data_IF_743827277270
#
_entry.id   IF_743827277270
#
_cell.length_a   1.000
_cell.length_b   1.000
_cell.length_c   1.000
_cell.angle_alpha   90.00
_cell.angle_beta   90.00
_cell.angle_gamma   90.00
#
_symmetry.space_group_name_H-M   'P 1'
#
loop_
_entity.id
_entity.type
_entity.pdbx_description
1 polymer ?
#
# COMPACT_ATOMS: atom_id res chain seq x y z
N UNK A 1 11.10 6.53 16.15
CA UNK A 1 10.62 7.26 17.33
C UNK A 1 11.84 7.46 18.25
N UNK A 2 12.48 6.71 19.00
CA UNK A 2 13.78 6.89 20.11
C UNK A 2 14.45 8.21 19.33
N UNK A 3 14.62 8.04 18.51
CA UNK A 3 15.99 9.02 17.24
C UNK A 3 14.99 10.43 17.33
N UNK A 4 13.78 10.18 16.73
CA UNK A 4 13.32 11.37 16.49
C UNK A 4 13.46 12.10 18.00
N UNK A 5 12.61 11.88 18.95
CA UNK A 5 12.61 11.91 20.47
C UNK A 5 14.06 12.36 21.10
N UNK A 6 15.17 12.26 20.58
CA UNK A 6 16.45 11.97 20.85
C UNK A 6 16.94 13.37 20.06
N UNK A 7 16.48 13.75 18.93
CA UNK A 7 16.37 14.84 17.99
C UNK A 7 16.02 15.68 18.66
N UNK A 8 14.52 16.17 18.47
CA UNK A 8 13.60 16.80 19.64
C UNK A 8 13.95 17.18 20.86
N UNK A 9 14.64 16.46 21.77
CA UNK A 9 14.89 16.67 22.69
C UNK A 9 16.64 17.45 23.15
N UNK A 10 17.25 17.07 21.83
CA UNK A 10 18.35 18.15 21.49
C UNK A 10 18.16 19.49 20.77
N UNK A 11 16.97 19.62 20.59
CA UNK A 11 16.25 20.82 20.12
C UNK A 11 15.58 21.54 21.33
N UNK A 12 15.47 21.17 22.42
CA UNK A 12 14.87 21.95 23.29
C UNK A 12 13.07 22.46 22.88
N UNK A 13 12.75 21.33 22.35
CA UNK A 13 11.12 21.30 21.56
C UNK A 13 10.94 22.82 20.96
N UNK A 14 12.08 23.12 20.66
CA UNK A 14 11.22 24.24 19.59
C UNK A 14 10.81 23.81 18.03
N UNK A 15 9.59 24.58 17.95
CA UNK A 15 9.27 24.26 16.52
C UNK A 15 9.58 25.24 15.34
N UNK A 16 10.34 23.96 14.08
CA UNK A 16 10.37 25.21 13.18
C UNK A 16 10.07 25.90 12.38
N UNK A 17 9.90 27.26 12.64
CA UNK A 17 9.18 27.89 11.76
C UNK A 17 9.14 27.41 10.51
N UNK A 18 9.93 26.70 9.36
CA UNK A 18 10.55 26.33 8.15
C UNK A 18 11.23 24.90 8.46
N UNK A 19 10.39 24.14 7.35
CA UNK A 19 11.02 22.84 7.22
C UNK A 19 12.85 22.85 6.45
N UNK A 20 13.21 23.59 5.84
CA UNK A 20 14.11 24.32 5.41
C UNK A 20 15.21 23.88 6.61
N UNK A 21 15.26 25.02 7.55
CA UNK A 21 15.80 24.94 8.75
C UNK A 21 16.21 23.11 9.60
N UNK A 22 14.98 22.52 9.51
CA UNK A 22 14.92 21.10 9.87
C UNK A 22 16.18 20.25 9.00
N UNK A 23 15.62 20.30 7.65
CA UNK A 23 16.57 19.99 6.40
C UNK A 23 17.79 20.42 6.79
N UNK A 24 18.30 21.04 6.62
CA UNK A 24 20.11 22.16 7.34
C UNK A 24 20.45 21.59 8.24
N UNK A 25 19.61 21.61 9.14
CA UNK A 25 19.97 20.69 10.77
C UNK A 25 20.35 19.19 10.87
N UNK A 26 19.47 18.36 9.50
CA UNK A 26 19.61 17.13 9.18
C UNK A 26 20.40 16.63 8.61
N UNK A 27 21.66 15.37 9.82
CA UNK A 27 22.50 14.94 9.11
C UNK A 27 22.37 13.10 8.83
N UNK A 28 22.96 12.81 8.19
CA UNK A 28 22.40 11.52 7.44
C UNK A 28 23.10 10.16 8.56
N UNK A 29 24.15 11.08 9.86
CA UNK A 29 24.37 10.09 11.18
C UNK A 29 23.56 9.65 11.74
N UNK A 30 22.18 10.20 11.80
CA UNK A 30 20.81 10.67 12.85
C UNK A 30 20.23 8.99 12.15
N UNK A 31 20.65 8.35 10.89
CA UNK A 31 19.70 6.62 10.88
C UNK A 31 20.41 6.23 11.52
N UNK A 32 19.29 5.09 12.11
CA UNK A 32 20.09 3.82 13.09
C UNK A 32 19.96 2.85 12.39
N UNK A 33 20.96 2.88 10.90
CA UNK A 33 21.14 2.08 9.95
C UNK A 33 22.12 2.63 9.45
N UNK A 34 22.85 1.21 8.91
CA UNK A 34 23.82 1.47 7.68
C UNK A 34 22.50 1.66 6.35
N UNK A 35 23.36 1.70 5.41
CA UNK A 35 22.89 1.68 4.00
C UNK A 35 22.67 0.34 3.23
N UNK A 36 22.32 -0.53 3.84
CA UNK A 36 22.50 -2.08 2.94
C UNK A 36 21.94 -1.89 1.50
N UNK A 37 22.76 -2.70 0.75
CA UNK A 37 22.60 -2.99 -0.76
C UNK A 37 21.48 -4.52 -0.93
N UNK A 38 20.70 -4.52 -0.52
CA UNK A 38 19.42 -5.56 -0.83
C UNK A 38 19.10 -6.46 -2.03
N UNK A 39 19.81 -6.92 -2.56
CA UNK A 39 19.86 -7.58 -3.78
C UNK A 39 19.38 -9.38 -4.09
N UNK A 40 18.92 -9.39 -5.08
CA UNK A 40 18.27 -11.06 -5.83
C UNK A 40 19.73 -11.88 -5.59
N UNK A 41 19.93 -13.02 -5.52
CA UNK A 41 20.90 -14.01 -4.98
C UNK A 41 20.43 -15.31 -5.27
N UNK A 42 20.76 -16.04 -6.23
CA UNK A 42 20.53 -17.47 -6.69
C UNK A 42 21.05 -18.11 -5.29
N UNK A 43 22.27 -18.07 -4.83
CA UNK A 43 22.40 -19.01 -3.52
C UNK A 43 21.68 -18.86 -2.76
N UNK A 44 20.86 -17.83 -2.15
CA UNK A 44 19.92 -17.38 -1.15
C UNK A 44 18.52 -18.27 -1.53
N UNK A 45 18.09 -17.88 -3.44
CA UNK A 45 17.03 -18.21 -3.53
C UNK A 45 17.15 -19.91 -3.55
N UNK A 46 18.24 -20.48 -3.39
CA UNK A 46 18.51 -21.73 -3.65
C UNK A 46 18.26 -22.30 -1.80
N UNK A 47 19.09 -21.49 -0.67
CA UNK A 47 19.05 -22.12 0.36
C UNK A 47 17.55 -21.78 0.90
N UNK A 48 16.29 -20.99 0.04
CA UNK A 48 14.88 -20.87 0.72
C UNK A 48 14.16 -21.94 0.16
N UNK A 49 14.67 -22.50 -0.89
CA UNK A 49 13.96 -23.32 -1.75
C UNK A 49 14.27 -24.61 -1.08
N UNK A 50 15.42 -25.48 -1.07
CA UNK A 50 15.36 -26.44 0.00
C UNK A 50 15.08 -26.16 1.44
N UNK A 51 15.00 -25.18 2.37
CA UNK A 51 14.42 -25.27 3.08
C UNK A 51 12.40 -25.30 3.41
N UNK A 52 12.23 -24.91 1.69
CA UNK A 52 11.05 -25.23 1.45
C UNK A 52 10.39 -26.56 1.02
N UNK A 53 11.66 -27.17 0.66
CA UNK A 53 11.33 -28.70 0.03
C UNK A 53 11.18 -29.53 1.37
N UNK A 54 12.44 -29.32 2.79
CA UNK A 54 12.20 -29.73 3.83
C UNK A 54 10.99 -29.43 5.15
N UNK A 55 10.11 -28.22 4.97
CA UNK A 55 8.85 -28.19 5.36
C UNK A 55 8.20 -28.82 4.78
N UNK A 56 7.91 -28.76 3.16
CA UNK A 56 6.65 -29.79 3.03
C UNK A 56 7.15 -31.10 3.10
N UNK A 57 8.41 -31.74 2.91
CA UNK A 57 8.66 -33.15 3.61
C UNK A 57 7.99 -33.60 4.89
N UNK A 58 8.24 -32.47 6.00
CA UNK A 58 8.11 -32.68 7.07
C UNK A 58 6.32 -32.70 7.40
N UNK A 59 5.17 -31.74 6.65
CA UNK A 59 3.87 -31.04 7.19
C UNK A 59 3.45 -31.77 5.34
N UNK A 60 3.71 -32.30 4.51
CA UNK A 60 2.81 -32.47 3.39
C UNK A 60 1.20 -31.91 3.59
N UNK A 61 0.74 -32.43 4.45
CA UNK A 61 -1.08 -31.79 4.74
C UNK A 61 -1.08 -30.20 5.05
N UNK A 62 -0.03 -29.14 5.26
CA UNK A 62 -0.04 -28.24 5.98
C UNK A 62 0.76 -27.48 4.44
N UNK A 63 0.48 -27.33 3.63
CA UNK A 63 2.10 -27.07 2.58
C UNK A 63 2.10 -25.46 3.18
N UNK A 64 1.51 -24.57 3.22
CA UNK A 64 1.55 -22.94 3.81
C UNK A 64 3.19 -22.64 3.94
N UNK A 65 3.68 -23.45 4.76
CA UNK A 65 4.78 -22.74 5.15
C UNK A 65 6.16 -23.11 4.16
N UNK A 66 5.88 -24.64 3.37
CA UNK A 66 6.42 -24.25 2.44
C UNK A 66 6.15 -23.55 1.11
N UNK A 67 5.08 -23.40 0.36
CA UNK A 67 4.77 -22.05 -0.29
C UNK A 67 5.08 -20.85 0.06
N UNK A 68 5.65 -20.59 1.23
CA UNK A 68 5.78 -19.34 2.02
C UNK A 68 7.32 -19.05 1.60
N UNK A 69 7.84 -20.28 1.96
CA UNK A 69 9.61 -20.77 1.78
C UNK A 69 10.05 -20.11 -0.09
N UNK A 70 8.89 -20.53 -0.48
CA UNK A 70 9.31 -21.26 -2.15
C UNK A 70 8.79 -19.49 -2.90
N UNK A 71 7.93 -18.77 -2.07
CA UNK A 71 7.75 -17.34 -2.54
C UNK A 71 8.90 -16.20 -1.93
N UNK A 72 9.69 -16.68 -0.83
CA UNK A 72 10.83 -16.31 -0.35
C UNK A 72 11.56 -16.38 -1.52
N UNK A 73 11.84 -17.71 -2.05
CA UNK A 73 13.03 -17.99 -2.87
C UNK A 73 12.85 -17.77 -4.22
N UNK A 74 11.45 -17.54 -5.06
CA UNK A 74 10.94 -16.59 -5.89
C UNK A 74 11.56 -15.11 -6.00
N UNK A 75 11.06 -14.87 -4.84
CA UNK A 75 11.54 -13.06 -4.92
C UNK A 75 12.98 -12.87 -4.70
N UNK A 76 13.92 -14.36 -4.31
CA UNK A 76 15.53 -13.74 -4.17
C UNK A 76 16.07 -14.53 -5.29
N UNK A 77 15.43 -14.88 -5.95
CA UNK A 77 16.34 -14.97 -7.38
C UNK A 77 16.40 -14.37 -8.43
N UNK A 78 17.44 -14.25 -9.13
CA UNK A 78 17.78 -13.56 -10.26
C UNK A 78 16.30 -13.51 -11.42
N UNK A 79 16.18 -12.77 -11.92
CA UNK A 79 15.26 -12.78 -13.50
C UNK A 79 15.79 -13.73 -14.42
N UNK A 80 15.32 -14.33 -14.75
CA UNK A 80 15.74 -15.59 -15.49
C UNK A 80 16.64 -16.64 -15.14
N UNK A 81 16.65 -17.09 -14.37
CA UNK A 81 17.92 -17.96 -13.69
C UNK A 81 16.94 -19.08 -13.74
N UNK A 82 17.83 -20.41 -13.52
CA UNK A 82 17.44 -21.52 -13.18
C UNK A 82 16.84 -22.01 -12.08
N UNK A 83 17.13 -21.19 -10.85
CA UNK A 83 16.89 -20.86 -9.67
C UNK A 83 15.04 -20.27 -9.22
N UNK A 84 14.89 -19.40 -10.19
CA UNK A 84 13.63 -18.65 -10.32
C UNK A 84 13.21 -19.91 -11.15
N UNK A 85 13.26 -20.37 -12.50
CA UNK A 85 12.47 -21.67 -12.89
C UNK A 85 11.95 -22.60 -11.81
N UNK A 86 12.98 -23.34 -11.13
CA UNK A 86 13.01 -24.17 -10.25
C UNK A 86 12.12 -23.96 -9.16
N UNK A 87 12.29 -22.80 -8.75
CA UNK A 87 10.93 -22.25 -7.69
C UNK A 87 9.90 -22.35 -7.86
N UNK A 88 9.68 -21.77 -9.33
CA UNK A 88 7.97 -21.69 -9.66
C UNK A 88 7.57 -23.48 -10.18
N UNK A 89 8.79 -23.91 -10.18
CA UNK A 89 8.13 -25.66 -10.16
C UNK A 89 8.05 -26.49 -9.72
N UNK A 90 8.94 -26.19 -8.52
CA UNK A 90 8.49 -26.77 -6.60
C UNK A 90 7.09 -26.18 -6.47
N UNK A 91 6.92 -24.72 -6.71
CA UNK A 91 5.20 -24.72 -6.12
C UNK A 91 4.38 -25.14 -7.41
N UNK A 92 4.38 -25.11 -8.19
CA UNK A 92 3.66 -26.15 -9.52
C UNK A 92 3.23 -27.29 -8.54
N UNK A 93 4.20 -28.24 -7.71
CA UNK A 93 3.95 -29.72 -7.64
C UNK A 93 3.09 -29.20 -6.11
N UNK A 94 3.09 -28.40 -5.13
CA UNK A 94 1.77 -28.21 -4.24
C UNK A 94 0.78 -28.41 -4.72
N UNK A 95 -0.04 -26.96 -5.60
CA UNK A 95 -0.67 -26.52 -6.43
C UNK A 95 -1.48 -28.23 -6.87
N UNK A 96 -0.30 -28.69 -7.65
CA UNK A 96 -0.89 -30.00 -8.36
C UNK A 96 -1.36 -31.09 -7.09
N UNK A 97 -1.10 -30.84 -6.12
CA UNK A 97 -1.21 -32.23 -5.06
C UNK A 97 -2.30 -31.62 -4.36
N UNK A 98 -2.68 -30.62 -4.44
CA UNK A 98 -3.82 -30.02 -3.65
C UNK A 98 -5.12 -29.70 -4.71
N UNK A 99 -5.07 -30.22 -5.80
CA UNK A 99 -6.09 -30.11 -7.15
C UNK A 99 -6.09 -28.34 -7.58
N UNK A 100 -4.89 -27.61 -7.41
CA UNK A 100 -5.51 -26.33 -8.06
C UNK A 100 -4.90 -26.41 -9.24
N UNK A 101 -5.52 -27.01 -10.03
CA UNK A 101 -5.17 -27.19 -11.36
C UNK A 101 -4.56 -26.02 -12.25
N UNK A 102 -5.45 -24.47 -11.97
CA UNK A 102 -5.07 -23.41 -12.87
C UNK A 102 -4.24 -23.03 -11.88
N UNK A 103 -3.63 -23.07 -11.05
CA UNK A 103 -2.29 -22.29 -10.50
C UNK A 103 -1.25 -23.12 -10.84
N UNK A 104 -1.16 -24.48 -10.55
CA UNK A 104 -0.23 -25.43 -11.34
C UNK A 104 0.40 -25.22 -12.55
N UNK A 105 -0.75 -25.30 -13.46
CA UNK A 105 -0.35 -24.71 -14.82
C UNK A 105 -0.20 -23.38 -14.85
N UNK A 106 -0.67 -22.19 -14.52
CA UNK A 106 0.49 -21.06 -14.75
C UNK A 106 1.57 -20.93 -13.79
N UNK A 107 1.97 -21.88 -13.06
CA UNK A 107 3.35 -21.95 -12.62
C UNK A 107 4.75 -22.74 -13.62
N UNK A 108 3.30 -23.77 -13.80
CA UNK A 108 4.22 -24.50 -14.80
C UNK A 108 4.81 -23.65 -15.96
N UNK A 109 3.88 -22.99 -16.55
CA UNK A 109 4.32 -21.84 -17.63
C UNK A 109 5.70 -20.83 -17.23
N UNK A 110 5.41 -20.54 -16.07
CA UNK A 110 6.34 -19.72 -15.60
C UNK A 110 7.91 -20.24 -15.16
N UNK A 111 7.74 -21.58 -14.94
CA UNK A 111 8.78 -22.29 -15.04
C UNK A 111 9.63 -22.88 -16.12
N UNK A 112 9.02 -22.95 -17.07
CA UNK A 112 9.53 -23.10 -18.41
C UNK A 112 10.00 -21.63 -18.64
N UNK A 113 9.20 -20.44 -18.78
CA UNK A 113 10.29 -19.20 -19.11
C UNK A 113 10.83 -18.71 -18.88
N UNK A 114 11.13 -19.12 -17.13
CA UNK A 114 12.39 -19.03 -16.54
C UNK A 114 13.49 -20.05 -16.48
N UNK A 115 14.25 -20.31 -17.49
CA UNK A 115 15.19 -21.69 -17.73
C UNK A 115 15.02 -22.93 -17.01
N UNK A 116 13.82 -23.43 -16.46
CA UNK A 116 13.57 -24.27 -15.84
C UNK A 116 14.67 -25.90 -16.51
N UNK A 117 15.02 -26.08 -15.91
CA UNK A 117 16.58 -27.35 -16.55
C UNK A 117 15.63 -28.23 -17.44
N UNK A 118 16.10 -28.30 -18.49
CA UNK A 118 15.96 -29.78 -19.69
C UNK A 118 16.05 -31.06 -18.96
N UNK A 119 17.12 -31.17 -18.44
CA UNK A 119 17.34 -32.11 -17.43
C UNK A 119 15.87 -32.98 -16.77
N UNK A 120 15.07 -31.99 -16.03
CA UNK A 120 13.77 -32.32 -15.42
C UNK A 120 12.83 -31.82 -16.01
N UNK A 121 12.46 -31.46 -17.35
CA UNK A 121 11.35 -31.20 -18.17
C UNK A 121 10.50 -32.11 -17.95
N UNK A 122 10.82 -33.37 -18.48
CA UNK A 122 10.18 -34.80 -18.40
C UNK A 122 9.09 -34.77 -17.25
N UNK A 123 9.62 -34.01 -15.84
CA UNK A 123 8.61 -34.02 -14.63
C UNK A 123 7.75 -33.19 -14.79
N UNK A 124 8.06 -32.03 -15.01
CA UNK A 124 7.33 -30.72 -15.36
C UNK A 124 6.08 -31.16 -16.41
N UNK A 125 6.57 -31.62 -17.65
CA UNK A 125 5.53 -31.87 -18.64
C UNK A 125 4.35 -33.02 -18.23
N UNK A 126 4.56 -33.85 -17.39
CA UNK A 126 3.89 -35.19 -16.83
C UNK A 126 2.66 -34.29 -16.29
N UNK A 127 3.37 -33.68 -15.27
CA UNK A 127 2.64 -32.96 -14.30
C UNK A 127 1.43 -31.91 -15.20
N UNK A 128 1.88 -31.27 -16.52
CA UNK A 128 0.61 -30.13 -17.44
C UNK A 128 -0.01 -31.40 -18.04
N UNK A 129 0.65 -32.44 -18.13
CA UNK A 129 -0.46 -32.97 -19.08
C UNK A 129 -1.42 -33.67 -17.90
N UNK A 130 -1.14 -34.03 -16.64
CA UNK A 130 -2.25 -34.24 -15.59
C UNK A 130 -3.06 -33.23 -15.33
N UNK A 131 -2.74 -32.26 -15.33
CA UNK A 131 -3.17 -31.11 -15.18
C UNK A 131 -4.61 -30.69 -15.82
N UNK A 132 -4.25 -30.91 -16.76
CA UNK A 132 -4.71 -30.98 -18.44
C UNK A 132 -6.12 -31.77 -18.43
N UNK A 133 -5.65 -33.27 -18.38
CA UNK A 133 -6.80 -34.12 -18.42
C UNK A 133 -7.80 -33.84 -17.04
N UNK A 134 -7.27 -33.60 -15.89
CA UNK A 134 -8.13 -33.30 -14.36
C UNK A 134 -9.03 -32.64 -14.69
N UNK A 135 -8.78 -31.02 -15.58
CA UNK A 135 -9.61 -30.24 -15.87
C UNK A 135 -10.68 -30.29 -17.12
N UNK A 136 -9.94 -31.50 -18.33
CA UNK A 136 -11.26 -31.85 -19.20
C UNK A 136 -12.26 -32.09 -18.30
N UNK A 137 -12.49 -33.45 -17.08
CA UNK A 137 -12.92 -34.10 -16.64
C UNK A 137 -14.23 -33.51 -15.92
N UNK A 138 -13.65 -32.31 -15.18
CA UNK A 138 -14.36 -31.34 -14.13
C UNK A 138 -15.27 -30.24 -15.18
N UNK A 139 -16.61 -30.21 -14.58
CA UNK A 139 -17.81 -29.47 -15.19
C UNK A 139 -17.21 -27.88 -14.28
N UNK A 140 -17.39 -27.41 -15.33
CA UNK A 140 -16.32 -26.22 -15.42
C UNK A 140 -17.17 -25.14 -14.08
N UNK A 141 -16.49 -25.08 -12.56
CA UNK A 141 -16.68 -23.85 -11.99
C UNK A 141 -15.70 -22.84 -12.46
N UNK A 142 -16.64 -22.11 -13.37
CA UNK A 142 -16.04 -20.79 -13.69
C UNK A 142 -16.26 -20.21 -12.66
N UNK A 143 -14.63 -20.17 -11.73
CA UNK A 143 -14.68 -18.62 -10.88
C UNK A 143 -14.53 -17.23 -11.95
N UNK A 144 -15.41 -16.51 -11.80
CA UNK A 144 -15.26 -15.05 -12.81
C UNK A 144 -13.74 -14.57 -11.33
N UNK A 145 -12.91 -14.72 -12.63
CA UNK A 145 -11.68 -13.57 -12.39
C UNK A 145 -12.57 -11.73 -12.53
N UNK A 146 -12.63 -11.79 -11.39
CA UNK A 146 -13.17 -10.49 -10.97
C UNK A 146 -11.85 -9.14 -11.53
N UNK A 147 -12.36 -8.95 -13.36
CA UNK A 147 -11.81 -7.82 -14.10
C UNK A 147 -12.33 -6.80 -12.94
N UNK A 148 -11.07 -6.04 -12.90
CA UNK A 148 -10.51 -4.67 -12.95
C UNK A 148 -12.22 -4.17 -12.69
N UNK A 149 -13.04 -4.53 -11.25
CA UNK A 149 -13.61 -3.50 -10.81
C UNK A 149 -13.42 -1.83 -10.30
N UNK A 150 -14.26 -1.36 -10.28
CA UNK A 150 -13.80 0.34 -9.32
C UNK A 150 -13.17 0.07 -8.07
N UNK A 151 -12.60 1.00 -8.02
CA UNK A 151 -12.20 0.62 -6.88
C UNK A 151 -13.38 1.16 -5.79
N UNK A 152 -14.69 1.39 -5.97
CA UNK A 152 -15.55 1.64 -5.50
C UNK A 152 -17.02 1.52 -6.27
N UNK A 153 -17.83 0.99 -5.06
CA UNK A 153 -19.33 1.48 -5.89
C UNK A 153 -19.99 1.74 -4.61
N UNK A 154 -20.30 2.46 -5.00
CA UNK A 154 -21.40 3.52 -4.25
C UNK A 154 -22.30 4.00 -4.35
N UNK A 155 -23.84 3.92 -3.72
CA UNK A 155 -25.06 4.65 -4.01
C UNK A 155 -24.59 6.12 -4.54
N UNK A 156 -25.67 6.07 -5.80
CA UNK A 156 -26.34 7.44 -6.09
C UNK A 156 -26.79 8.47 -5.36
N UNK A 157 -27.13 8.11 -4.49
CA UNK A 157 -27.92 9.15 -3.30
C UNK A 157 -27.03 9.14 -2.50
N UNK A 158 -25.97 8.82 -2.41
CA UNK A 158 -24.59 9.43 -1.47
C UNK A 158 -23.98 11.18 -1.41
N UNK A 159 -24.17 11.84 -0.58
CA UNK A 159 -23.86 13.25 -0.72
C UNK A 159 -22.67 13.73 0.51
N UNK A 160 -22.14 14.87 -0.05
CA UNK A 160 -21.52 15.14 1.30
C UNK A 160 -22.27 16.25 2.24
N UNK A 161 -22.03 16.02 3.54
CA UNK A 161 -22.52 17.02 4.38
C UNK A 161 -22.51 18.66 4.13
N UNK A 162 -23.12 19.44 4.44
CA UNK A 162 -22.84 20.68 4.40
C UNK A 162 -21.77 21.49 4.36
N UNK A 163 -21.05 20.84 5.16
CA UNK A 163 -19.24 21.19 6.04
C UNK A 163 -18.57 20.34 5.45
N UNK A 164 -18.96 19.63 4.65
CA UNK A 164 -18.08 19.09 3.31
C UNK A 164 -16.99 17.77 4.22
N UNK A 165 -17.69 17.22 5.69
CA UNK A 165 -17.32 16.70 6.28
C UNK A 165 -17.76 15.06 6.62
N UNK A 166 -18.47 14.92 6.11
CA UNK A 166 -19.55 13.51 6.56
C UNK A 166 -20.60 13.43 5.08
N UNK A 167 -21.14 12.11 5.24
CA UNK A 167 -21.76 11.59 4.10
C UNK A 167 -23.14 11.06 4.64
N UNK A 168 -24.00 12.19 3.47
CA UNK A 168 -25.39 11.98 3.79
C UNK A 168 -26.13 11.54 2.78
N UNK A 169 -27.76 11.66 3.00
CA UNK A 169 -28.70 10.51 1.51
C UNK A 169 -28.86 11.58 1.10
N UNK A 170 -29.52 11.73 -0.22
CA UNK A 170 -30.44 12.65 -1.29
C UNK A 170 -31.79 11.91 -0.90
N UNK A 171 -32.00 10.72 -0.97
CA UNK A 171 -33.33 9.94 -0.33
C UNK A 171 -33.63 9.47 0.99
N UNK A 172 -34.51 8.65 0.92
CA UNK A 172 -35.07 7.74 1.87
C UNK A 172 -34.22 6.55 1.76
N UNK A 173 -33.48 6.00 3.16
CA UNK A 173 -32.65 4.40 2.40
C UNK A 173 -33.09 3.50 4.02
N UNK A 174 -33.39 2.20 3.89
CA UNK A 174 -34.29 1.20 4.42
C UNK A 174 -33.16 0.78 4.89
N UNK A 175 -33.27 -0.24 6.26
CA UNK A 175 -32.32 -1.23 6.92
C UNK A 175 -31.71 -2.27 5.97
N UNK A 176 -30.86 -2.78 6.16
CA UNK A 176 -29.80 -3.53 5.07
C UNK A 176 -29.42 -3.64 3.55
N UNK A 177 -29.84 -2.07 3.58
CA UNK A 177 -29.12 -1.05 2.33
C UNK A 177 -27.45 -1.57 2.37
N UNK A 178 -26.96 -1.62 1.68
CA UNK A 178 -25.16 -1.65 1.59
C UNK A 178 -24.81 -0.40 0.40
N UNK A 179 -24.62 1.01 1.26
CA UNK A 179 -24.77 1.85 0.54
C UNK A 179 -23.34 2.43 -0.02
N UNK A 180 -22.38 2.08 0.67
CA UNK A 180 -21.08 1.84 0.51
C UNK A 180 -20.13 0.72 0.56
N UNK A 181 -19.01 -0.04 -0.92
CA UNK A 181 -18.47 -0.93 -0.59
C UNK A 181 -16.73 -0.13 -1.25
N UNK A 182 -16.45 -0.30 -0.61
CA UNK A 182 -14.81 0.23 -0.88
C UNK A 182 -13.73 -0.16 -0.75
N UNK A 183 -12.51 -0.69 -1.81
CA UNK A 183 -11.44 -1.51 -1.53
C UNK A 183 -10.59 -0.16 -1.42
N UNK A 184 -9.25 -0.31 -0.83
CA UNK A 184 -8.09 0.16 0.06
C UNK A 184 -7.36 0.99 -1.50
N UNK A 185 -7.59 2.02 -1.63
CA UNK A 185 -7.07 2.95 -2.23
C UNK A 185 -5.29 2.40 -2.68
N UNK A 186 -5.00 2.76 -0.85
CA UNK A 186 -3.70 2.38 -0.59
C UNK A 186 -3.14 1.63 0.43
N UNK A 187 -2.68 1.09 0.67
CA UNK A 187 -2.75 -0.07 1.57
C UNK A 187 -0.89 -0.22 1.98
N UNK A 188 -0.46 -0.49 2.99
CA UNK A 188 0.73 -0.88 3.19
C UNK A 188 0.89 -2.50 4.44
N UNK A 189 1.19 -3.07 3.65
CA UNK A 189 1.69 -4.60 4.68
C UNK A 189 2.99 -4.10 5.73
N UNK A 190 2.95 -4.98 6.43
CA UNK A 190 3.84 -5.83 7.25
C UNK A 190 4.66 -6.57 6.55
N UNK A 191 5.92 -5.79 6.90
CA UNK A 191 6.94 -7.16 6.14
C UNK A 191 6.97 -7.74 6.39
N UNK A 192 6.63 -9.01 7.09
CA UNK A 192 6.83 -10.51 7.76
C UNK A 192 5.61 -10.56 6.60
N UNK A 193 4.73 -10.11 6.02
CA UNK A 193 3.91 -10.39 5.25
C UNK A 193 3.65 -10.33 3.49
N UNK A 194 5.26 -9.85 3.16
CA UNK A 194 5.23 -9.46 2.18
C UNK A 194 5.56 -10.91 0.84
N UNK A 195 5.49 -11.92 1.06
CA UNK A 195 5.77 -13.18 0.83
C UNK A 195 4.55 -14.06 0.92
N UNK A 196 3.22 -13.43 1.66
CA UNK A 196 2.03 -13.95 1.72
C UNK A 196 0.91 -13.24 1.19
N UNK A 197 1.15 -12.13 0.98
CA UNK A 197 -0.18 -11.30 0.34
C UNK A 197 0.58 -9.96 -0.93
N UNK A 198 -0.40 -9.91 -1.49
CA UNK A 198 -0.18 -9.04 -2.53
C UNK A 198 0.34 -7.62 -2.16
N UNK A 199 1.08 -6.93 -2.08
CA UNK A 199 1.95 -5.31 -1.92
C UNK A 199 0.81 -4.51 -2.15
N UNK A 200 -0.17 -4.34 -3.83
CA UNK A 200 -1.08 -3.71 -3.90
C UNK A 200 -2.34 -3.59 -3.13
N UNK A 201 -3.27 -4.92 -3.65
CA UNK A 201 -4.64 -5.39 -3.21
C UNK A 201 -4.42 -6.13 -1.94
N UNK A 202 -3.60 -6.64 -1.11
CA UNK A 202 -3.25 -7.28 0.36
C UNK A 202 -3.96 -8.77 0.22
N UNK A 203 -4.58 -9.13 -0.89
CA UNK A 203 -5.19 -10.50 -0.88
C UNK A 203 -3.80 -11.54 -0.85
N UNK A 204 -3.70 -12.57 -0.30
CA UNK A 204 -3.20 -13.71 0.07
C UNK A 204 -3.17 -14.35 -1.33
N UNK A 205 -4.11 -14.64 -2.19
CA UNK A 205 -3.85 -15.17 -3.61
C UNK A 205 -3.58 -17.09 -3.28
N UNK A 206 -3.97 -17.61 -2.55
CA UNK A 206 -3.69 -18.48 -2.21
C UNK A 206 -2.21 -19.60 -2.46
N UNK A 207 -1.38 -17.89 -2.25
CA UNK A 207 0.14 -17.63 -2.01
C UNK A 207 0.61 -17.99 -3.40
N UNK A 208 -0.30 -17.77 -4.85
CA UNK A 208 0.28 -17.94 -5.73
C UNK A 208 0.55 -16.39 -6.39
N UNK A 209 1.98 -15.93 -6.10
CA UNK A 209 2.31 -14.34 -5.80
C UNK A 209 3.42 -14.86 -7.08
N UNK A 210 3.60 -13.60 -7.32
CA UNK A 210 4.40 -13.16 -8.16
C UNK A 210 5.80 -11.56 -7.59
N UNK A 211 7.15 -12.23 -7.84
CA UNK A 211 8.12 -11.15 -6.99
C UNK A 211 8.40 -9.71 -8.19
N UNK A 212 8.47 -8.85 -7.52
CA UNK A 212 9.26 -7.91 -8.12
C UNK A 212 10.06 -8.20 -9.34
N UNK A 213 10.49 -7.88 -10.15
CA UNK A 213 11.85 -8.52 -11.05
C UNK A 213 13.30 -7.78 -10.46
N UNK A 214 12.82 -6.93 -9.63
CA UNK A 214 14.32 -5.69 -9.21
C UNK A 214 14.52 -6.18 -7.69
N UNK A 215 13.30 -5.73 -7.12
CA UNK A 215 14.01 -5.78 -5.49
C UNK A 215 13.42 -7.08 -5.03
N UNK A 216 14.06 -7.72 -3.51
CA UNK A 216 13.31 -8.72 -2.94
C UNK A 216 12.22 -8.58 -2.19
N UNK A 217 11.48 -7.26 -1.76
CA UNK A 217 10.83 -6.60 -0.97
C UNK A 217 9.39 -7.35 -1.23
N UNK A 218 8.75 -7.45 -2.38
CA UNK A 218 7.69 -7.25 -2.78
C UNK A 218 7.21 -8.44 -2.95
N UNK A 219 5.96 -8.97 -3.27
CA UNK A 219 5.13 -10.00 -4.77
C UNK A 219 3.42 -9.32 -5.08
N UNK A 220 3.22 -9.70 -5.59
CA UNK A 220 1.77 -9.36 -6.49
C UNK A 220 0.95 -10.16 -7.18
N UNK A 221 -0.30 -10.63 -6.81
CA UNK A 221 -1.20 -11.84 -7.15
C UNK A 221 -1.52 -11.84 -8.54
N UNK A 222 -1.31 -10.87 -9.48
CA UNK A 222 -1.68 -10.67 -11.11
C UNK A 222 -0.37 -9.79 -11.39
N UNK A 223 -0.37 -9.85 -13.11
CA UNK A 223 0.38 -8.48 -13.67
C UNK A 223 -0.17 -7.54 -13.24
N UNK A 224 -1.78 -7.21 -13.68
CA UNK A 224 -2.35 -6.23 -13.14
C UNK A 224 -1.84 -5.23 -11.91
N UNK A 225 -1.91 -5.96 -10.81
CA UNK A 225 -1.51 -5.49 -9.53
C UNK A 225 0.18 -5.08 -9.64
N UNK A 226 0.85 -5.91 -10.23
CA UNK A 226 2.22 -5.42 -10.34
C UNK A 226 2.41 -4.11 -11.12
N UNK A 227 1.65 -4.02 -12.02
CA UNK A 227 1.54 -2.82 -13.14
C UNK A 227 1.10 -1.55 -12.51
N UNK A 228 -0.09 -1.93 -12.00
CA UNK A 228 -1.10 -0.92 -11.10
C UNK A 228 0.19 -0.37 -9.69
N UNK A 229 0.92 -0.98 -9.09
CA UNK A 229 1.77 -0.71 -8.00
C UNK A 229 3.10 0.15 -8.77
N UNK A 230 3.55 -0.33 -9.67
CA UNK A 230 5.12 -0.05 -10.42
C UNK A 230 4.48 1.85 -11.03
N UNK A 231 3.42 2.07 -11.81
CA UNK A 231 2.94 3.37 -12.19
C UNK A 231 2.51 4.19 -11.10
N UNK A 232 2.15 3.75 -9.54
CA UNK A 232 1.49 4.54 -8.98
C UNK A 232 2.57 5.06 -7.57
N UNK A 233 3.62 3.84 -7.07
CA UNK A 233 4.42 4.14 -6.07
C UNK A 233 5.68 3.37 -6.17
N UNK A 234 5.91 2.38 -7.24
CA UNK A 234 6.65 1.35 -6.83
C UNK A 234 8.01 1.69 -7.40
N UNK A 235 7.60 2.39 -8.56
CA UNK A 235 9.06 2.88 -9.24
C UNK A 235 9.64 4.03 -8.44
N UNK A 236 9.32 4.44 -7.38
CA UNK A 236 10.03 5.17 -6.44
C UNK A 236 10.58 4.79 -5.71
N UNK A 237 9.25 3.32 -4.61
CA UNK A 237 10.00 3.02 -3.97
C UNK A 237 10.41 1.83 -3.98
N UNK A 238 11.21 0.70 -5.00
CA UNK A 238 11.10 -0.15 -5.64
C UNK A 238 13.28 0.56 -5.15
N UNK A 239 13.88 1.34 -5.59
CA UNK A 239 15.10 1.56 -5.50
C UNK A 239 15.85 1.83 -3.94
N UNK A 240 14.54 2.12 -3.12
CA UNK A 240 15.17 2.61 -1.99
C UNK A 240 14.49 1.43 -0.94
N UNK A 241 13.82 0.65 -1.38
CA UNK A 241 12.86 -0.29 0.01
C UNK A 241 13.75 -0.89 0.90
N UNK A 242 15.09 -0.95 0.51
CA UNK A 242 15.91 -1.66 1.24
C UNK A 242 16.24 -0.64 2.47
N UNK A 243 15.81 1.08 2.62
CA UNK A 243 16.25 2.09 3.30
C UNK A 243 14.49 1.54 4.01
N UNK A 244 13.56 1.75 3.57
CA UNK A 244 12.04 1.72 3.97
C UNK A 244 11.81 0.75 4.45
N UNK A 245 11.96 -0.19 4.65
CA UNK A 245 11.97 -1.63 5.04
C UNK A 245 12.27 -1.15 6.93
N UNK A 246 13.52 -1.09 7.18
CA UNK A 246 14.04 -1.17 8.52
C UNK A 246 13.65 0.36 9.13
N UNK A 247 13.75 1.63 8.09
CA UNK A 247 12.70 2.71 8.79
C UNK A 247 11.22 2.72 8.96
N UNK A 248 10.30 1.70 8.58
CA UNK A 248 9.21 1.71 8.71
C UNK A 248 8.68 0.12 9.57
N UNK A 249 9.39 -0.18 10.22
CA UNK A 249 10.01 -1.55 11.40
C UNK A 249 9.07 -0.99 11.79
N UNK A 250 7.82 -1.86 12.44
CA UNK A 250 7.92 -1.43 14.23
C UNK A 250 6.38 -1.30 14.37
N UNK A 251 5.94 -0.85 15.44
CA UNK A 251 4.59 -0.35 16.16
C UNK A 251 3.87 0.12 14.91
N UNK A 252 1.89 0.71 14.75
CA UNK A 252 1.21 0.81 13.97
C UNK A 252 1.55 2.29 13.49
N UNK A 253 1.72 3.35 14.23
CA UNK A 253 2.34 4.71 14.20
C UNK A 253 3.52 4.56 13.07
N UNK A 254 3.89 3.80 13.17
CA UNK A 254 5.01 3.90 11.76
C UNK A 254 4.57 3.48 10.37
N UNK A 255 3.75 2.65 10.27
CA UNK A 255 3.10 1.93 9.25
C UNK A 255 2.34 3.44 8.66
N UNK A 256 2.25 4.17 9.26
CA UNK A 256 1.39 5.73 8.92
C UNK A 256 1.79 6.32 7.90
N UNK A 257 3.37 6.51 8.50
CA UNK A 257 4.11 7.45 7.56
C UNK A 257 4.17 6.76 6.68
N UNK A 258 4.66 5.38 6.47
CA UNK A 258 5.01 4.33 5.41
C UNK A 258 3.59 4.82 3.97
N UNK A 259 2.32 4.97 4.43
CA UNK A 259 1.10 5.37 3.93
C UNK A 259 1.14 6.28 3.67
N UNK A 260 1.61 7.58 3.76
CA UNK A 260 1.84 8.96 4.01
C UNK A 260 2.55 9.01 2.41
N UNK A 261 4.14 8.39 2.63
CA UNK A 261 4.62 8.09 1.73
C UNK A 261 4.34 7.81 -0.03
N UNK A 262 3.23 7.05 0.24
CA UNK A 262 2.92 6.53 -1.03
C UNK A 262 1.76 7.14 -1.37
N UNK A 263 0.92 8.19 -0.85
CA UNK A 263 0.17 9.02 -1.28
C UNK A 263 1.20 10.54 -1.45
N UNK A 264 2.40 10.61 -1.10
CA UNK A 264 3.35 11.80 -1.39
C UNK A 264 3.78 11.03 -2.88
N UNK A 265 4.25 9.75 -3.00
CA UNK A 265 4.43 9.23 -4.61
C UNK A 265 3.71 9.80 -5.83
N UNK A 266 2.32 9.91 -5.01
CA UNK A 266 1.35 10.16 -6.06
C UNK A 266 1.21 11.80 -6.19
N UNK A 267 1.24 12.72 -5.13
CA UNK A 267 1.72 14.04 -5.73
C UNK A 267 2.75 13.88 -6.36
N UNK A 268 3.90 13.27 -6.27
CA UNK A 268 4.89 13.67 -7.49
C UNK A 268 4.40 13.07 -8.41
N UNK A 269 4.34 11.74 -8.94
CA UNK A 269 3.26 11.87 -10.21
C UNK A 269 2.54 13.13 -10.82
N UNK A 270 1.84 13.84 -10.04
CA UNK A 270 1.17 15.05 -11.02
C UNK A 270 2.21 16.26 -10.66
N UNK A 271 2.64 16.56 -10.09
CA UNK A 271 3.93 17.33 -10.12
C UNK A 271 4.58 17.33 -11.45
N UNK A 272 5.67 16.02 -12.12
CA UNK A 272 6.08 15.30 -13.22
C UNK A 272 5.51 15.66 -14.23
N UNK A 273 4.18 15.46 -14.13
CA UNK A 273 3.26 15.39 -15.41
C UNK A 273 3.12 16.81 -15.64
N UNK A 274 2.67 18.08 -15.17
CA UNK A 274 2.41 19.03 -15.50
C UNK A 274 3.21 20.08 -14.29
N UNK A 275 4.51 20.37 -14.13
CA UNK A 275 4.64 21.39 -12.89
C UNK A 275 4.04 22.67 -12.30
N UNK A 276 4.26 23.71 -13.22
CA UNK A 276 3.49 24.45 -13.19
C UNK A 276 2.17 24.93 -13.23
N UNK A 277 1.33 23.78 -13.62
CA UNK A 277 0.06 24.15 -13.41
C UNK A 277 -0.36 23.30 -11.98
N UNK A 278 0.44 22.30 -11.88
CA UNK A 278 0.54 22.10 -10.22
C UNK A 278 0.69 22.40 -9.28
N UNK A 279 1.82 23.42 -8.80
CA UNK A 279 2.33 23.91 -8.25
C UNK A 279 1.39 25.52 -7.83
N UNK A 280 1.07 25.65 -9.22
CA UNK A 280 -0.29 27.17 -9.27
C UNK A 280 -1.40 26.39 -8.69
N UNK A 281 -1.78 25.35 -8.74
CA UNK A 281 -3.19 24.84 -8.00
C UNK A 281 -2.84 24.63 -6.39
N UNK A 282 -1.96 24.34 -6.40
CA UNK A 282 -1.40 23.64 -4.77
C UNK A 282 -1.46 25.17 -4.05
N UNK A 283 -0.81 26.10 -4.56
CA UNK A 283 -0.67 27.24 -3.84
C UNK A 283 -2.04 28.43 -4.03
N UNK A 284 -2.97 27.94 -4.48
CA UNK A 284 -4.26 28.61 -4.65
C UNK A 284 -5.07 27.83 -3.94
N UNK A 285 -5.56 28.46 -2.69
CA UNK A 285 -6.82 28.03 -1.58
C UNK A 285 -8.01 27.82 -2.44
N UNK A 286 -8.13 28.70 -3.42
CA UNK A 286 -9.80 28.95 -4.46
C UNK A 286 -9.74 27.93 -5.35
N UNK A 287 -8.36 27.94 -5.91
CA UNK A 287 -8.18 26.53 -7.20
C UNK A 287 -8.49 24.77 -6.40
N UNK A 288 -7.91 25.04 -5.05
CA UNK A 288 -8.23 23.67 -4.63
C UNK A 288 -10.10 23.22 -4.04
N UNK A 289 -10.96 24.21 -4.52
CA UNK A 289 -12.13 24.10 -3.26
C UNK A 289 -12.97 23.20 -4.16
N UNK A 290 -12.71 23.09 -5.71
CA UNK A 290 -13.24 22.30 -6.44
C UNK A 290 -12.95 20.50 -6.34
N UNK A 291 -11.75 20.53 -4.91
CA UNK A 291 -11.43 18.83 -4.97
C UNK A 291 -11.66 18.94 -3.47
N UNK A 292 -12.74 19.06 -3.26
CA UNK A 292 -13.92 19.43 -1.64
C UNK A 292 -14.38 18.13 -1.26
N UNK A 293 -15.17 18.00 -2.69
CA UNK A 293 -15.88 16.62 -2.79
C UNK A 293 -15.25 15.24 -3.78
N UNK A 294 -14.78 13.99 -2.81
CA UNK A 294 -14.18 13.50 -2.94
C UNK A 294 -15.16 11.96 -3.82
N UNK A 295 -16.48 12.20 -3.78
CA UNK A 295 -17.20 11.65 -4.87
C UNK A 295 -16.84 11.95 -6.13
N UNK A 296 -16.71 13.19 -6.46
CA UNK A 296 -17.00 13.84 -8.19
C UNK A 296 -15.15 13.55 -8.71
N UNK A 297 -14.15 13.15 -7.93
CA UNK A 297 -12.92 13.22 -8.19
C UNK A 297 -12.56 11.68 -8.66
N UNK A 298 -11.79 11.52 -9.78
CA UNK A 298 -10.46 10.53 -10.61
C UNK A 298 -10.36 10.16 -9.55
N UNK A 299 -9.36 8.69 -9.23
CA UNK A 299 -8.65 8.55 -8.70
C UNK A 299 -6.67 8.97 -8.46
N UNK A 300 -6.85 9.68 -9.30
CA UNK A 300 -5.88 10.89 -9.60
C UNK A 300 -5.40 11.91 -8.49
N UNK A 301 -6.63 12.26 -8.61
CA UNK A 301 -6.98 13.47 -7.54
C UNK A 301 -7.44 13.77 -6.46
N UNK A 302 -7.39 12.09 -5.80
CA UNK A 302 -7.82 12.34 -4.39
C UNK A 302 -6.74 12.74 -3.48
N UNK A 303 -5.29 12.93 -3.81
CA UNK A 303 -4.37 13.77 -3.12
C UNK A 303 -4.55 15.12 -3.16
N UNK A 304 -5.84 15.98 -4.18
CA UNK A 304 -5.67 17.09 -3.98
C UNK A 304 -6.41 17.94 -2.67
N UNK A 305 -7.86 16.95 -2.90
CA UNK A 305 -9.01 16.22 -1.43
C UNK A 305 -8.19 16.33 -0.27
N UNK A 306 -7.15 15.17 -0.08
CA UNK A 306 -6.78 14.87 1.16
C UNK A 306 -5.49 16.09 2.10
N UNK A 307 -4.78 17.23 0.78
CA UNK A 307 -3.92 17.81 0.70
C UNK A 307 -4.52 18.69 1.44
N UNK A 308 -5.84 19.29 0.73
CA UNK A 308 -6.75 20.45 1.48
C UNK A 308 -6.90 20.16 2.97
N UNK A 309 -7.46 18.79 2.82
CA UNK A 309 -7.97 18.28 4.30
C UNK A 309 -7.14 18.75 5.44
N UNK A 310 -5.64 18.32 4.95
CA UNK A 310 -4.31 18.19 5.66
C UNK A 310 -4.23 20.03 5.90
N UNK A 311 -3.96 20.97 5.33
CA UNK A 311 -3.93 21.95 5.01
C UNK A 311 -4.78 22.97 5.96
N UNK A 312 -5.75 22.65 6.23
CA UNK A 312 -6.87 23.18 7.22
C UNK A 312 -6.65 22.68 8.22
N UNK A 313 -6.74 21.36 8.59
CA UNK A 313 -6.03 20.96 9.97
C UNK A 313 -4.88 21.68 10.69
N UNK A 314 -3.67 21.44 10.01
CA UNK A 314 -2.63 21.92 10.32
C UNK A 314 -2.41 23.89 10.59
N UNK A 315 -3.82 24.42 10.01
CA UNK A 315 -3.92 25.56 10.11
C UNK A 315 -4.83 26.29 11.19
N UNK A 316 -5.90 24.92 12.48
CA UNK A 316 -6.46 24.65 13.31
C UNK A 316 -5.24 24.57 14.04
N UNK A 317 -4.81 23.69 13.94
CA UNK A 317 -3.83 23.01 15.18
C UNK A 317 -2.69 24.05 15.81
N UNK A 318 -2.15 25.07 14.57
CA UNK A 318 -1.40 25.81 14.91
C UNK A 318 -1.35 27.18 15.50
N UNK A 319 -2.96 27.22 16.22
CA UNK A 319 -3.03 28.13 17.34
C UNK A 319 -3.06 27.51 18.55
N UNK A 320 -2.97 25.97 18.54
CA UNK A 320 -2.99 25.65 19.85
C UNK A 320 -1.25 25.46 20.75
N UNK A 321 -1.28 26.48 21.90
CA UNK A 321 -0.02 26.37 22.86
C UNK A 321 0.27 25.01 23.62
N UNK A 322 -0.19 24.03 23.53
CA UNK A 322 -0.13 22.76 23.80
C UNK A 322 1.24 22.01 24.00
N UNK A 323 2.13 21.59 24.75
CA UNK A 323 3.53 21.18 24.54
C UNK A 323 3.52 19.86 24.00
N UNK A 324 2.60 19.58 24.44
CA UNK A 324 2.30 17.82 23.88
C UNK A 324 2.04 18.01 22.00
N UNK A 325 1.23 18.92 21.84
CA UNK A 325 0.13 19.24 20.36
C UNK A 325 2.08 19.79 19.09
N UNK A 326 3.14 20.86 20.20
CA UNK A 326 4.04 21.02 19.90
C UNK A 326 5.47 19.81 19.78
N UNK A 327 5.32 18.83 20.83
CA UNK A 327 6.30 17.90 20.56
C UNK A 327 5.94 16.70 19.59
N UNK A 328 4.58 16.15 19.37
CA UNK A 328 4.17 15.93 18.44
C UNK A 328 4.38 16.76 16.77
N UNK A 329 4.23 17.92 16.80
CA UNK A 329 4.68 18.49 15.23
C UNK A 329 6.24 18.30 15.08
N UNK A 330 7.42 18.53 16.32
CA UNK A 330 8.65 18.64 16.19
C UNK A 330 8.85 16.61 15.84
N UNK A 331 8.72 16.31 15.97
CA UNK A 331 8.49 14.82 15.51
C UNK A 331 8.40 14.64 14.22
N UNK A 332 6.88 15.43 13.55
CA UNK A 332 6.63 14.99 12.32
C UNK A 332 7.39 15.82 11.63
N UNK A 333 7.83 17.00 11.38
CA UNK A 333 8.77 17.67 10.98
C UNK A 333 9.94 16.98 10.67
N UNK A 334 10.64 16.07 11.66
CA UNK A 334 11.70 15.46 11.63
C UNK A 334 11.44 14.21 10.70
N UNK A 335 10.43 13.70 11.04
CA UNK A 335 10.04 12.79 10.10
C UNK A 335 9.69 12.51 8.62
N UNK A 336 9.30 13.85 8.55
CA UNK A 336 8.97 14.27 7.21
C UNK A 336 10.35 14.59 6.34
N UNK A 337 11.31 15.37 7.11
CA UNK A 337 12.39 15.55 6.31
C UNK A 337 13.34 14.28 5.77
N UNK A 338 13.24 13.39 7.30
CA UNK A 338 13.92 11.99 7.18
C UNK A 338 13.32 11.04 5.80
N UNK A 339 12.36 11.00 5.20
CA UNK A 339 11.43 10.48 4.69
C UNK A 339 11.36 11.50 3.28
N UNK A 340 11.36 12.51 3.08
CA UNK A 340 11.88 13.22 2.19
C UNK A 340 13.83 12.87 1.55
N UNK A 341 14.45 13.33 2.22
CA UNK A 341 16.01 12.87 1.77
C UNK A 341 15.81 11.53 1.73
N UNK A 342 15.40 10.34 1.97
CA UNK A 342 15.06 8.74 1.48
C UNK A 342 14.00 8.65 0.19
N UNK A 343 13.41 9.24 -0.19
CA UNK A 343 12.38 8.77 -0.84
C UNK A 343 12.70 9.83 -2.06
N UNK A 344 13.20 11.00 -1.69
CA UNK A 344 13.74 11.83 -2.79
C UNK A 344 14.69 11.81 -3.39
N UNK A 345 15.58 12.51 -2.15
CA UNK A 345 17.38 13.08 -2.59
C UNK A 345 18.17 11.79 -2.89
N UNK A 346 18.17 11.06 -2.01
CA UNK A 346 19.01 9.42 -1.76
C UNK A 346 18.14 8.98 -3.44
N UNK A 347 17.04 8.96 -3.72
CA UNK A 347 16.63 7.87 -4.58
C UNK A 347 16.66 8.62 -5.99
N UNK A 348 17.95 8.00 -6.37
CA UNK A 348 18.91 8.62 -7.90
C UNK A 348 17.86 8.87 -8.90
N UNK A 349 16.99 7.74 -9.37
CA UNK A 349 15.89 7.41 -10.56
C UNK A 349 14.87 9.20 -10.33
N UNK A 350 14.81 9.28 -8.77
CA UNK A 350 13.43 10.26 -8.64
C UNK A 350 14.30 11.59 -8.74
N UNK A 351 15.60 12.03 -7.91
CA UNK A 351 16.19 12.86 -8.01
C UNK A 351 16.71 13.67 -9.38
N UNK A 352 16.70 12.66 -10.17
CA UNK A 352 17.35 13.41 -11.76
C UNK A 352 15.74 13.60 -12.90
N UNK A 353 14.82 12.94 -12.03
CA UNK A 353 13.52 13.50 -12.70
C UNK A 353 13.58 15.08 -12.35
N UNK A 354 13.79 15.56 -10.90
CA UNK A 354 13.66 16.74 -10.35
C UNK A 354 14.23 17.36 -10.61
N UNK A 355 15.81 17.50 -11.17
CA UNK A 355 17.30 18.03 -11.53
C UNK A 355 16.23 19.25 -12.67
N UNK A 356 16.69 20.37 -11.59
CA UNK A 356 16.24 21.78 -12.63
C UNK A 356 15.13 22.66 -12.29
N UNK A 357 13.94 21.53 -11.52
CA UNK A 357 12.78 21.69 -11.85
C UNK A 357 12.99 22.44 -10.24
N UNK A 358 11.76 23.68 -9.71
CA UNK A 358 11.58 24.54 -8.28
C UNK A 358 10.50 24.07 -7.52
N UNK A 359 11.05 23.01 -6.99
CA UNK A 359 9.79 21.90 -6.34
C UNK A 359 10.00 21.64 -5.09
N UNK A 360 11.44 21.61 -4.92
CA UNK A 360 12.02 21.05 -3.84
C UNK A 360 11.97 21.00 -2.27
N UNK A 361 11.12 22.71 -1.79
CA UNK A 361 10.92 22.98 -0.61
C UNK A 361 8.93 22.51 -0.46
N UNK A 362 8.48 22.92 -1.97
CA UNK A 362 6.77 22.58 -1.62
C UNK A 362 7.01 21.09 -1.47
N UNK A 363 7.50 20.40 -2.39
CA UNK A 363 7.25 19.11 -2.30
C UNK A 363 7.26 18.49 -0.94
N UNK A 364 8.71 19.16 -0.34
CA UNK A 364 8.50 18.70 1.38
C UNK A 364 7.41 19.02 1.98
N UNK A 365 7.02 20.26 2.08
CA UNK A 365 6.38 20.85 2.85
C UNK A 365 4.67 20.58 2.30
N UNK A 366 4.16 19.17 1.58
CA UNK A 366 3.58 18.66 0.74
C UNK A 366 3.54 17.34 1.88
N UNK A 367 4.76 16.98 1.31
CA UNK A 367 4.96 15.26 2.40
C UNK A 367 4.31 15.74 3.83
N UNK A 368 4.71 17.21 4.43
CA UNK A 368 4.94 17.11 5.85
C UNK A 368 3.14 17.19 6.14
N UNK A 369 2.26 17.94 5.31
CA UNK A 369 1.26 18.15 5.43
C UNK A 369 0.42 16.88 5.78
N UNK A 370 0.95 15.76 4.84
CA UNK A 370 0.36 14.62 4.31
C UNK A 370 1.24 13.36 5.64
N UNK A 371 1.95 13.66 6.35
CA UNK A 371 2.51 13.19 7.50
C UNK A 371 1.96 13.69 8.73
N UNK A 372 1.37 14.73 8.65
CA UNK A 372 0.98 15.77 9.54
C UNK A 372 -0.62 15.00 10.25
N UNK A 373 -1.45 14.63 9.02
CA UNK A 373 -3.04 13.88 8.97
C UNK A 373 -2.83 12.81 9.50
N UNK A 374 -1.81 11.70 8.96
CA UNK A 374 -1.29 10.41 8.78
C UNK A 374 -2.51 9.47 9.45
N UNK A 375 -2.49 9.83 10.76
CA UNK A 375 -3.86 9.42 12.00
C UNK A 375 -4.82 9.15 11.25
N UNK A 376 -5.27 10.52 10.42
CA UNK A 376 -6.57 10.40 10.10
C UNK A 376 -6.84 9.88 8.47
N UNK A 377 -5.86 9.63 7.78
CA UNK A 377 -6.29 8.34 6.79
C UNK A 377 -6.02 7.15 6.76
N UNK A 378 -5.37 6.89 7.95
CA UNK A 378 -5.43 5.21 8.68
C UNK A 378 -5.79 4.84 8.50
N UNK A 379 -6.51 3.34 8.34
CA UNK A 379 -7.29 2.14 9.04
C UNK A 379 -6.24 1.15 9.37
N UNK A 380 -6.75 0.67 10.61
CA UNK A 380 -6.51 -0.13 11.65
C UNK A 380 -6.85 -1.44 11.57
N UNK A 381 -8.30 -1.30 11.15
CA UNK A 381 -9.24 -2.55 11.19
C UNK A 381 -8.79 -3.79 10.78
N UNK A 382 -7.63 -3.92 9.77
CA UNK A 382 -6.82 -5.03 9.57
C UNK A 382 -5.33 -4.99 10.40
N UNK A 383 -5.06 -5.91 11.11
CA UNK A 383 -4.29 -5.88 11.88
C UNK A 383 -2.51 -5.83 11.37
N UNK A 384 -2.66 -6.29 10.07
CA UNK A 384 -1.03 -6.93 10.14
C UNK A 384 -0.99 -5.81 8.60
N UNK A 385 -1.57 -4.81 8.58
CA UNK A 385 -1.83 -3.56 7.63
C UNK A 385 -2.15 -2.30 7.79
N UNK A 386 -1.56 -1.41 7.05
CA UNK A 386 -2.83 0.02 7.09
C UNK A 386 -3.04 0.61 5.85
N UNK A 387 -4.30 1.09 6.00
CA UNK A 387 -5.08 1.06 4.72
C UNK A 387 -5.45 2.41 4.65
N UNK A 388 -5.81 2.71 3.46
CA UNK A 388 -6.50 4.24 3.23
C UNK A 388 -8.15 3.78 2.33
N UNK A 389 -9.11 4.20 2.86
CA UNK A 389 -10.18 4.12 2.59
C UNK A 389 -10.39 5.46 1.95
N UNK A 390 -10.99 6.30 1.16
CA UNK A 390 -11.14 7.78 0.53
C UNK A 390 -12.67 8.07 1.14
N UNK A 391 -13.17 7.19 1.11
CA UNK A 391 -14.57 7.96 1.30
C UNK A 391 -15.06 7.19 2.96
N UNK A 392 -14.88 5.66 2.74
CA UNK A 392 -15.14 5.55 4.85
C UNK A 392 -14.70 6.00 5.52
N UNK A 393 -13.97 7.28 5.65
CA UNK A 393 -13.39 7.76 6.72
C UNK A 393 -14.05 8.88 6.97
N UNK A 394 -14.86 9.14 5.47
CA UNK A 394 -15.33 10.42 6.14
C UNK A 394 -16.94 10.01 6.67
N UNK A 395 -17.24 8.59 7.01
CA UNK A 395 -18.25 8.60 8.03
C UNK A 395 -18.04 8.85 9.52
N UNK A 396 -18.82 9.69 10.14
CA UNK A 396 -18.45 10.37 11.49
C UNK A 396 -19.19 9.37 12.30
N UNK A 397 -18.63 9.49 13.58
CA UNK A 397 -19.14 8.21 14.97
C UNK A 397 -20.24 9.00 15.57
N UNK A 398 -20.79 8.12 16.39
CA UNK A 398 -22.25 8.36 17.06
C UNK A 398 -22.67 7.64 18.09
N UNK A 399 -23.43 7.20 19.07
CA UNK A 399 -23.49 6.46 20.06
C UNK A 399 -24.86 5.83 19.63
N UNK A 400 -25.81 6.28 18.84
CA UNK A 400 -26.90 5.65 17.98
C UNK A 400 -26.75 5.49 16.51
N UNK A 401 -25.39 4.88 16.65
CA UNK A 401 -25.58 4.93 14.74
C UNK A 401 -26.09 4.60 13.63
N UNK A 402 -26.29 4.73 12.28
CA UNK A 402 -27.33 4.52 11.19
C UNK A 402 -27.05 3.22 10.55
N UNK A 403 -25.76 3.36 10.68
CA UNK A 403 -24.77 2.36 10.04
C UNK A 403 -24.02 1.44 10.64
N UNK A 404 -23.29 0.13 10.34
CA UNK A 404 -22.46 -0.33 10.60
C UNK A 404 -21.24 -0.75 9.48
N UNK A 405 -20.05 -0.96 9.49
CA UNK A 405 -19.26 -1.01 8.59
C UNK A 405 -18.24 -2.26 8.94
N UNK A 406 -18.21 -3.40 7.99
CA UNK A 406 -17.91 -4.84 8.16
C UNK A 406 -16.49 -4.67 7.29
N UNK A 407 -15.54 -5.30 6.97
CA UNK A 407 -14.65 -5.57 6.83
C UNK A 407 -14.16 -6.71 6.04
N UNK A 408 -14.33 -7.30 4.83
CA UNK A 408 -14.63 -8.60 4.29
C UNK A 408 -13.52 -8.26 2.88
N UNK A 409 -12.25 -9.58 3.25
CA UNK A 409 -11.27 -9.32 2.30
C UNK A 409 -10.82 -7.85 1.75
N UNK A 410 -10.78 -6.62 3.07
CA UNK A 410 -10.19 -5.77 2.65
C UNK A 410 -11.16 -4.63 2.15
N UNK A 411 -12.19 -5.12 1.72
CA UNK A 411 -13.34 -4.41 1.47
C UNK A 411 -14.12 -3.71 2.45
N UNK A 412 -14.14 -2.60 2.49
CA UNK A 412 -14.73 -1.81 3.32
C UNK A 412 -16.06 -2.04 3.13
N UNK A 413 -17.30 -2.15 3.48
CA UNK A 413 -19.27 -2.56 3.75
C UNK A 413 -19.63 -1.99 4.39
N UNK A 414 -20.56 -0.97 4.03
CA UNK A 414 -21.26 0.12 5.02
C UNK A 414 -22.65 -0.24 5.03
N UNK A 415 -23.36 -0.66 5.96
CA UNK A 415 -24.65 -1.55 5.66
C UNK A 415 -25.64 -0.43 6.87
N UNK A 416 -26.66 -0.29 6.50
CA UNK A 416 -27.53 0.37 7.55
C UNK A 416 -28.07 -0.49 8.48
N UNK A 417 -28.23 -0.32 9.55
CA UNK A 417 -28.92 -0.84 10.69
C UNK A 417 -30.00 -0.06 10.87
N UNK A 418 -30.48 0.94 10.46
CA UNK A 418 -31.64 1.57 10.92
C UNK A 418 -32.04 2.53 9.56
N UNK A 419 -33.25 2.67 9.56
CA UNK A 419 -33.99 3.71 8.36
C UNK A 419 -32.64 5.39 8.24
N UNK A 420 -32.37 5.86 6.87
CA UNK A 420 -32.20 6.98 7.25
C UNK A 420 -32.82 7.73 6.62
N UNK A 421 -33.38 8.80 6.91
CA UNK A 421 -34.21 10.02 5.66
C UNK A 421 -33.33 10.89 5.10
N UNK A 422 -34.26 11.44 4.19
CA UNK A 422 -33.16 12.03 3.20
C UNK A 422 -32.73 13.19 3.92
N UNK A 423 -31.83 13.57 3.70
CA UNK A 423 -30.80 15.08 4.08
C UNK A 423 -29.92 14.56 5.82
N UNK A 424 -30.35 13.52 6.10
CA UNK A 424 -29.72 13.00 7.39
C UNK A 424 -28.52 12.20 6.88
N UNK A 425 -27.62 11.82 8.49
CA UNK A 425 -26.04 11.78 7.98
C UNK A 425 -26.02 10.45 7.91
N UNK A 426 -25.12 9.30 7.29
CA UNK A 426 -24.91 8.04 7.92
C UNK A 426 -23.55 8.22 8.65
N UNK A 427 -24.03 7.86 9.89
CA UNK A 427 -22.87 7.46 10.89
C UNK A 427 -22.59 6.13 11.29
N UNK A 428 -21.62 5.62 11.77
CA UNK A 428 -21.03 4.70 12.28
C UNK A 428 -20.70 4.78 13.76
N UNK A 429 -20.69 3.77 14.38
CA UNK A 429 -19.93 3.39 16.01
C UNK A 429 -18.98 4.04 16.17
N UNK A 430 -18.40 4.28 17.22
CA UNK A 430 -16.87 4.38 18.14
C UNK A 430 -15.85 3.11 17.67
N UNK A 431 -15.15 3.33 17.67
CA UNK A 431 -14.45 1.89 17.82
C UNK A 431 -13.81 1.92 19.03
#
# INVERSE_FOLDING_TARGET
>A
MSLASSWVISRKNLTSNNLGAVRDAFKRDYWPFAKEKVEKSNPKATQLREQGNAAYKMAPDEPDRALELYNQSICMAEEDSEELGMGYANRSAIYFNRKMYRECLQNIRLAKRHHYPERMMAKLKEREERCLKMMANSPESSRKDEKGGKHCSMQSCLEMSDDSRGICTSRDLSVGEKVLLEKPFLLVLEPELAYQRCDYCGLRNGLNLRPCKTCTSVMYCSVDCQEQALQRYHQFECEVVADLKPLFRGPKPVRLLYLSLRLFWHCVLLYLEDPETFLERCKNRAALAQYRNPFTLEPSDYFYHLFLEGLENLAHKQRSRDVNDLTDRCVREFASVLMYVVAVEENTSLALRLEGKPANETLRDMLFVLVYQAERLADHRAPEMTCLYPFSRLLRHSCAPTAERFLHDLQSVIVLKRPVSKGQEITIAYR
#
